data_IF_478791252514
#
_entry.id   IF_478791252514
#
_cell.length_a   1.000
_cell.length_b   1.000
_cell.length_c   1.000
_cell.angle_alpha   90.00
_cell.angle_beta   90.00
_cell.angle_gamma   90.00
#
_symmetry.space_group_name_H-M   'P 1'
#
loop_
_entity.id
_entity.type
_entity.pdbx_description
1 polymer ?
#
# COMPACT_ATOMS: atom_id res chain seq x y z
N UNK A 1 27.22 -19.61 65.55
CA UNK A 1 25.86 -19.24 65.17
C UNK A 1 25.96 -17.61 65.11
N UNK A 2 26.41 -17.26 64.21
CA UNK A 2 26.64 -15.94 63.67
C UNK A 2 25.90 -15.64 62.06
N UNK A 3 24.50 -14.92 61.59
CA UNK A 3 24.18 -14.60 60.71
C UNK A 3 24.44 -13.63 60.27
N UNK A 4 25.34 -13.00 59.23
CA UNK A 4 25.08 -11.86 59.10
C UNK A 4 24.27 -11.88 57.46
N UNK A 5 23.07 -10.67 57.93
CA UNK A 5 22.47 -10.38 56.82
C UNK A 5 22.30 -8.69 56.53
N UNK A 6 23.47 -9.14 55.14
CA UNK A 6 23.53 -7.43 54.24
C UNK A 6 22.13 -7.46 53.79
N UNK A 7 21.58 -5.85 54.22
CA UNK A 7 20.89 -4.41 53.71
C UNK A 7 21.30 -4.37 52.28
N UNK A 8 20.44 -4.49 51.33
CA UNK A 8 20.77 -4.08 50.16
C UNK A 8 19.76 -2.70 50.05
N UNK A 9 20.39 -1.68 50.13
CA UNK A 9 19.57 -0.18 49.81
C UNK A 9 19.53 -0.10 48.63
N UNK A 10 18.07 -0.55 48.02
CA UNK A 10 17.58 0.24 46.99
C UNK A 10 17.19 1.51 46.74
N UNK A 11 18.08 2.21 46.01
CA UNK A 11 18.18 3.49 45.40
C UNK A 11 16.75 3.97 43.87
N UNK A 12 15.91 4.62 44.77
CA UNK A 12 14.83 4.56 43.38
C UNK A 12 15.01 5.83 42.97
N UNK A 13 15.67 6.40 41.60
CA UNK A 13 15.82 7.36 41.17
C UNK A 13 14.93 7.67 40.67
N UNK A 14 14.02 8.67 41.19
CA UNK A 14 12.85 9.12 40.39
C UNK A 14 13.40 10.19 39.58
N UNK A 15 13.01 10.01 38.23
CA UNK A 15 13.57 10.82 36.92
C UNK A 15 12.37 11.82 36.80
N UNK A 16 12.49 13.09 36.57
CA UNK A 16 11.34 13.96 36.31
C UNK A 16 10.74 14.19 35.69
N UNK A 17 9.49 14.19 35.34
CA UNK A 17 8.36 14.16 34.25
C UNK A 17 8.61 15.22 33.28
N UNK A 18 9.23 16.15 33.63
CA UNK A 18 9.43 17.09 32.45
C UNK A 18 10.25 16.46 31.35
N UNK A 19 10.91 15.23 31.89
CA UNK A 19 12.31 14.65 30.73
C UNK A 19 11.32 13.63 29.60
N UNK A 20 10.17 13.20 30.21
CA UNK A 20 9.62 12.41 29.47
C UNK A 20 9.06 12.73 28.15
N UNK A 21 8.53 13.76 28.47
CA UNK A 21 7.35 14.53 27.21
C UNK A 21 8.51 15.38 26.00
N UNK A 22 9.70 15.89 26.30
CA UNK A 22 10.60 16.32 25.83
C UNK A 22 11.27 14.90 24.53
N UNK A 23 11.65 13.69 24.96
CA UNK A 23 11.98 12.84 24.74
C UNK A 23 10.78 12.12 23.47
N UNK A 24 9.58 12.62 23.87
CA UNK A 24 7.92 11.90 23.26
C UNK A 24 7.92 12.97 21.82
N UNK A 25 8.66 14.12 21.99
CA UNK A 25 8.64 14.83 20.84
C UNK A 25 9.64 14.70 19.82
N UNK A 26 10.71 14.32 20.03
CA UNK A 26 12.18 13.79 19.32
C UNK A 26 11.71 13.02 18.08
N UNK A 27 11.24 11.96 18.96
CA UNK A 27 11.05 10.54 18.70
C UNK A 27 9.79 10.50 17.17
N UNK A 28 8.88 11.19 17.48
CA UNK A 28 7.76 11.63 16.60
C UNK A 28 8.09 12.60 15.54
N UNK A 29 8.87 13.18 15.49
CA UNK A 29 9.43 13.85 14.25
C UNK A 29 10.40 13.28 13.15
N UNK A 30 10.94 12.40 13.47
CA UNK A 30 11.79 11.38 12.95
C UNK A 30 11.05 10.90 11.99
N UNK A 31 9.61 10.13 13.05
CA UNK A 31 8.94 8.87 12.09
C UNK A 31 8.49 9.73 10.90
N UNK A 32 7.71 11.30 11.02
CA UNK A 32 7.38 11.60 10.25
C UNK A 32 8.05 11.66 8.86
N UNK A 33 9.45 12.23 8.95
CA UNK A 33 10.39 12.62 7.77
C UNK A 33 10.58 11.17 7.43
N UNK A 34 10.64 9.71 7.45
CA UNK A 34 10.42 8.99 6.67
C UNK A 34 9.21 8.67 5.66
N UNK A 35 8.07 8.63 6.35
CA UNK A 35 6.80 8.65 5.95
C UNK A 35 6.69 9.96 4.86
N UNK A 36 7.40 10.84 5.05
CA UNK A 36 7.50 12.25 3.83
C UNK A 36 7.87 11.93 2.70
N UNK A 37 9.97 10.82 3.19
CA UNK A 37 9.95 10.35 2.18
C UNK A 37 9.78 9.81 0.58
N UNK A 38 8.59 8.92 0.91
CA UNK A 38 7.94 8.51 0.49
C UNK A 38 6.71 8.64 -0.64
N UNK A 39 5.99 9.71 0.29
CA UNK A 39 5.06 10.72 0.24
C UNK A 39 5.89 11.52 -1.42
N UNK A 40 6.54 12.23 -1.03
CA UNK A 40 7.50 13.16 -1.79
C UNK A 40 7.88 12.72 -3.19
N UNK A 41 8.70 11.42 -3.20
CA UNK A 41 8.56 10.42 -3.78
C UNK A 41 7.66 9.77 -5.10
N UNK A 42 6.53 9.34 -4.22
CA UNK A 42 5.09 9.21 -4.57
C UNK A 42 4.64 10.96 -5.96
N UNK A 43 4.67 12.00 -4.72
CA UNK A 43 4.54 13.23 -5.63
C UNK A 43 5.04 13.50 -6.47
N UNK A 44 6.55 12.99 -7.04
CA UNK A 44 7.51 13.22 -7.96
C UNK A 44 7.12 12.09 -9.14
N UNK A 45 6.82 11.18 -8.95
CA UNK A 45 6.28 10.24 -9.94
C UNK A 45 4.86 11.16 -10.97
N UNK A 46 3.76 11.73 -9.96
CA UNK A 46 2.74 12.05 -9.93
C UNK A 46 2.56 13.29 -11.10
N UNK A 47 3.94 13.89 -10.71
CA UNK A 47 3.95 15.48 -10.78
C UNK A 47 5.02 15.32 -12.58
N UNK A 48 5.05 13.94 -12.59
CA UNK A 48 5.72 13.27 -13.60
C UNK A 48 4.69 13.00 -15.24
N UNK A 49 4.11 12.40 -14.48
CA UNK A 49 3.05 11.76 -14.89
C UNK A 49 1.63 13.06 -15.60
N UNK A 50 1.23 13.96 -14.82
CA UNK A 50 -0.09 14.66 -14.75
C UNK A 50 0.93 15.89 -13.83
N UNK A 51 1.17 17.23 -14.83
CA UNK A 51 1.58 18.48 -14.42
C UNK A 51 0.24 18.44 -13.74
N UNK A 52 0.17 19.35 -12.55
CA UNK A 52 -1.19 20.17 -12.14
C UNK A 52 -1.69 21.65 -12.92
N UNK A 53 -2.33 22.00 -13.19
CA UNK A 53 -2.83 23.07 -13.21
C UNK A 53 -2.76 23.51 -15.26
N UNK A 54 -2.82 21.77 -15.70
CA UNK A 54 -3.32 22.18 -17.31
C UNK A 54 -4.96 21.43 -17.54
N UNK A 55 -5.75 21.62 -17.15
CA UNK A 55 -7.34 21.74 -17.21
C UNK A 55 -7.61 22.30 -17.76
N UNK A 56 -8.70 22.14 -18.72
CA UNK A 56 -9.96 23.19 -19.15
C UNK A 56 -10.96 22.76 -19.26
N UNK A 57 -10.97 21.48 -18.31
CA UNK A 57 -12.80 21.67 -17.49
C UNK A 57 -13.00 22.48 -16.26
N UNK A 58 -14.01 22.79 -16.62
CA UNK A 58 -14.25 24.04 -14.87
C UNK A 58 -13.75 23.77 -13.31
N UNK A 59 -14.56 22.33 -13.59
CA UNK A 59 -14.68 22.02 -12.23
C UNK A 59 -12.86 21.38 -11.40
N UNK A 60 -12.05 21.41 -12.92
CA UNK A 60 -11.21 20.40 -12.75
C UNK A 60 -9.51 21.76 -12.38
N UNK A 61 -9.97 23.05 -12.85
CA UNK A 61 -9.33 24.27 -13.31
C UNK A 61 -8.76 24.34 -11.49
N UNK A 62 -7.23 24.19 -11.27
CA UNK A 62 -6.67 24.26 -10.09
C UNK A 62 -5.33 25.09 -10.34
N UNK A 63 -4.82 26.16 -9.30
CA UNK A 63 -3.34 26.24 -9.34
C UNK A 63 -2.58 25.02 -9.41
N UNK A 64 -0.95 25.48 -10.07
CA UNK A 64 0.24 24.49 -10.10
C UNK A 64 0.64 24.15 -8.76
N UNK A 65 0.47 25.28 -7.87
CA UNK A 65 0.57 25.37 -6.54
C UNK A 65 -0.64 24.66 -5.55
N UNK A 66 -1.76 25.17 -5.85
CA UNK A 66 -3.12 24.00 -5.51
C UNK A 66 -2.89 22.03 -6.35
N UNK A 67 -2.99 22.25 -7.60
CA UNK A 67 -2.85 20.81 -7.72
C UNK A 67 -1.41 19.96 -6.86
N UNK A 68 -0.46 20.71 -6.65
CA UNK A 68 0.25 20.08 -5.54
C UNK A 68 0.56 19.61 -4.75
N UNK A 69 -0.50 20.35 -3.83
CA UNK A 69 -0.77 20.30 -2.54
C UNK A 69 -1.66 19.06 -2.33
N UNK A 70 -2.83 19.30 -3.89
CA UNK A 70 -3.42 18.11 -3.34
C UNK A 70 -2.86 16.78 -3.98
N UNK A 71 -1.69 16.38 -4.85
CA UNK A 71 -0.80 15.40 -5.13
C UNK A 71 -0.20 15.09 -3.93
N UNK A 72 -0.15 15.86 -2.48
CA UNK A 72 0.40 15.79 -1.69
C UNK A 72 -0.18 14.92 -0.89
N UNK A 73 -1.72 14.98 -0.77
CA UNK A 73 -2.89 14.79 -0.09
C UNK A 73 -3.16 13.16 -0.54
N UNK A 74 -3.11 13.33 -2.10
CA UNK A 74 -3.28 11.46 -2.61
C UNK A 74 -2.16 10.75 -2.57
N UNK A 75 -1.16 11.28 -2.41
CA UNK A 75 -0.06 10.07 -2.08
C UNK A 75 0.29 9.45 -0.54
N UNK A 76 -0.39 10.47 0.26
CA UNK A 76 -0.21 10.38 1.52
C UNK A 76 -1.71 9.32 1.84
N UNK A 77 -2.88 9.56 1.06
CA UNK A 77 -4.09 8.33 0.97
C UNK A 77 -3.46 7.02 0.33
N UNK A 78 -2.71 7.34 -0.55
CA UNK A 78 -1.98 6.17 -1.37
C UNK A 78 -1.02 4.93 -0.52
N UNK A 79 -0.27 6.25 0.30
CA UNK A 79 0.73 5.82 1.19
C UNK A 79 0.03 5.06 2.47
N UNK A 80 -0.95 5.70 3.30
CA UNK A 80 -1.46 4.95 4.30
C UNK A 80 -2.14 3.67 3.88
N UNK A 81 -2.75 3.35 2.74
CA UNK A 81 -3.41 2.19 2.34
C UNK A 81 -2.37 1.08 1.61
N UNK A 82 -1.02 1.71 0.92
CA UNK A 82 -0.24 0.42 0.71
C UNK A 82 0.51 0.47 1.74
N UNK A 83 0.85 0.81 2.92
CA UNK A 83 1.74 0.51 4.25
C UNK A 83 1.05 -0.13 5.00
N UNK A 84 -0.12 -0.02 4.97
CA UNK A 84 -1.18 -0.55 6.52
C UNK A 84 -0.82 -2.03 6.20
N UNK A 85 -0.19 -2.45 7.43
CA UNK A 85 0.19 -3.70 8.39
C UNK A 85 -0.98 -4.91 7.84
N UNK A 86 -2.11 -4.35 8.32
CA UNK A 86 -2.95 -5.86 7.87
C UNK A 86 -3.87 -5.92 6.58
N UNK A 87 -2.89 -4.70 5.66
CA UNK A 87 -3.52 -5.46 3.84
C UNK A 87 -2.11 -5.68 3.56
N UNK A 88 -2.20 -7.07 2.87
CA UNK A 88 -1.07 -7.67 2.52
C UNK A 88 -1.19 -7.19 0.76
N UNK A 89 0.45 -6.57 0.54
CA UNK A 89 0.58 -5.89 -0.66
C UNK A 89 0.28 -6.87 -1.83
N UNK A 90 0.34 -6.21 -2.81
CA UNK A 90 0.14 -7.00 -4.43
C UNK A 90 1.23 -7.78 -4.79
N UNK A 91 2.24 -6.81 -4.48
CA UNK A 91 3.68 -7.20 -5.38
C UNK A 91 4.30 -7.94 -3.62
N UNK A 92 5.10 -8.72 -3.59
CA UNK A 92 6.12 -9.09 -2.81
C UNK A 92 7.45 -8.54 -2.82
N UNK A 93 9.01 -8.91 -2.29
CA UNK A 93 10.01 -8.21 -2.07
C UNK A 93 9.82 -7.01 -1.28
N UNK A 94 11.31 -6.72 -1.08
CA UNK A 94 11.78 -5.94 -0.12
C UNK A 94 10.85 -4.45 -0.22
N UNK A 95 10.15 -3.96 -1.51
CA UNK A 95 9.34 -3.18 -2.24
C UNK A 95 8.37 -2.97 -2.49
N UNK A 96 7.81 -4.24 -2.27
CA UNK A 96 6.46 -4.85 -3.15
C UNK A 96 5.02 -4.09 -2.49
N UNK A 97 5.36 -3.25 -1.47
CA UNK A 97 4.13 -2.64 -0.86
C UNK A 97 4.23 -0.98 -1.97
N UNK A 98 6.19 -0.51 -1.76
CA UNK A 98 6.06 0.68 -3.07
C UNK A 98 5.03 0.61 -4.16
N UNK A 99 5.95 -0.68 -4.76
CA UNK A 99 5.78 -1.05 -5.99
C UNK A 99 3.77 -1.27 -6.24
N UNK A 100 3.29 -1.82 -5.27
CA UNK A 100 1.48 -1.86 -4.81
C UNK A 100 0.87 -0.07 -4.74
N UNK A 101 1.91 0.33 -4.12
CA UNK A 101 1.48 1.95 -4.24
C UNK A 101 1.69 3.29 -5.34
N UNK A 102 2.90 2.33 -6.10
CA UNK A 102 3.27 3.16 -7.57
C UNK A 102 1.91 2.34 -8.55
N UNK A 103 1.24 1.13 -8.77
CA UNK A 103 0.58 0.77 -8.96
C UNK A 103 -1.14 1.35 -8.63
N UNK A 104 -1.17 1.28 -7.50
CA UNK A 104 -2.72 2.38 -7.22
C UNK A 104 -2.51 3.47 -7.83
N UNK A 105 -1.47 4.37 -8.01
CA UNK A 105 -1.12 5.79 -8.40
C UNK A 105 -1.17 5.72 -10.07
N UNK A 106 -0.55 4.81 -10.48
CA UNK A 106 -0.54 4.43 -12.36
C UNK A 106 -1.85 4.25 -12.53
N UNK A 107 -3.23 3.50 -12.03
CA UNK A 107 -4.28 3.43 -12.51
C UNK A 107 -5.15 4.38 -11.92
N UNK A 108 -4.62 5.30 -10.80
CA UNK A 108 -5.47 6.84 -10.29
C UNK A 108 -4.91 7.71 -12.01
N UNK A 109 -4.36 7.61 -12.35
CA UNK A 109 -3.15 8.39 -13.51
C UNK A 109 -4.36 8.08 -15.00
N UNK A 110 -4.52 6.59 -15.12
CA UNK A 110 -5.11 6.28 -16.49
C UNK A 110 -6.80 6.26 -16.04
N UNK A 111 -7.24 6.45 -14.67
CA UNK A 111 -8.64 6.29 -14.68
C UNK A 111 -8.97 7.62 -14.51
N UNK A 112 -8.47 9.00 -14.30
CA UNK A 112 -8.56 10.42 -13.80
C UNK A 112 -8.12 11.43 -14.06
N UNK A 113 -6.25 10.92 -14.52
CA UNK A 113 -5.46 12.07 -14.84
C UNK A 113 -5.03 12.90 -13.86
N UNK A 114 -5.46 12.30 -12.47
CA UNK A 114 -5.56 13.16 -11.22
C UNK A 114 -6.42 14.29 -11.37
N UNK A 115 -7.31 14.43 -12.00
CA UNK A 115 -8.22 15.76 -12.35
C UNK A 115 -8.74 16.07 -10.75
N UNK A 116 -8.86 17.16 -10.15
CA UNK A 116 -9.30 17.76 -9.62
C UNK A 116 -10.91 17.39 -9.29
N UNK A 117 -11.74 17.96 -10.24
CA UNK A 117 -12.64 17.31 -10.43
C UNK A 117 -13.77 16.19 -10.12
N UNK A 118 -12.40 14.88 -10.59
CA UNK A 118 -13.09 13.60 -10.47
C UNK A 118 -12.44 13.11 -8.65
N UNK A 119 -11.60 13.84 -8.08
CA UNK A 119 -11.00 13.45 -6.94
C UNK A 119 -11.43 13.98 -5.64
N UNK A 120 -12.32 15.33 -6.45
CA UNK A 120 -13.28 16.16 -4.98
C UNK A 120 -15.01 15.52 -5.77
N UNK A 121 -15.81 14.80 -6.60
CA UNK A 121 -16.19 14.74 -6.84
C UNK A 121 -17.41 15.55 -7.50
N UNK A 122 -16.88 16.79 -8.12
CA UNK A 122 -17.60 18.15 -8.87
C UNK A 122 -17.88 17.65 -10.21
N UNK A 123 -19.30 18.07 -10.20
CA UNK A 123 -19.50 18.69 -11.62
C UNK A 123 -20.09 16.94 -12.29
N UNK A 124 -20.84 17.21 -13.36
CA UNK A 124 -20.95 15.55 -14.00
C UNK A 124 -19.97 14.99 -14.70
N UNK A 125 -18.90 15.16 -14.92
CA UNK A 125 -17.34 14.46 -15.71
C UNK A 125 -16.83 14.01 -14.45
N UNK A 126 -17.11 14.29 -12.90
CA UNK A 126 -16.24 13.35 -12.15
C UNK A 126 -16.31 12.13 -11.97
N UNK A 127 -18.07 11.70 -12.75
CA UNK A 127 -18.99 10.28 -12.54
C UNK A 127 -17.74 9.23 -13.83
N UNK A 128 -17.03 9.79 -14.93
CA UNK A 128 -17.38 9.02 -16.10
C UNK A 128 -18.62 8.72 -16.80
N UNK A 129 -18.99 7.18 -16.46
CA UNK A 129 -20.30 6.87 -17.17
C UNK A 129 -21.45 7.13 -16.45
N UNK A 130 -20.85 7.49 -15.32
CA UNK A 130 -22.11 8.27 -14.42
C UNK A 130 -22.24 7.56 -13.07
N UNK A 131 -21.51 6.12 -12.98
CA UNK A 131 -21.64 4.95 -12.55
C UNK A 131 -20.30 4.96 -11.53
N UNK A 132 -19.19 5.66 -12.21
CA UNK A 132 -17.78 5.47 -11.58
C UNK A 132 -17.54 6.11 -10.24
N UNK A 133 -16.20 5.97 -9.43
CA UNK A 133 -16.14 7.05 -8.42
C UNK A 133 -14.95 6.93 -7.79
N UNK A 134 -14.60 8.34 -7.23
CA UNK A 134 -13.08 8.52 -7.17
C UNK A 134 -12.00 8.35 -8.06
N UNK A 135 -10.85 9.10 -8.09
CA UNK A 135 -9.68 8.71 -8.79
C UNK A 135 -9.50 7.33 -9.10
N UNK A 136 -10.07 6.55 -8.65
CA UNK A 136 -9.42 4.73 -9.16
C UNK A 136 -11.18 4.58 -10.18
N UNK A 137 -12.04 5.40 -10.13
CA UNK A 137 -13.11 5.17 -11.04
C UNK A 137 -13.86 3.87 -10.68
N UNK A 138 -14.00 3.75 -9.05
CA UNK A 138 -14.90 2.18 -9.08
C UNK A 138 -16.09 2.75 -9.11
N UNK A 139 -16.27 1.63 -9.99
CA UNK A 139 -18.15 1.34 -10.11
C UNK A 139 -18.93 0.91 -9.38
N UNK A 140 -19.51 1.79 -8.58
CA UNK A 140 -20.91 1.92 -6.97
C UNK A 140 -22.05 2.12 -7.72
N UNK A 141 -22.49 2.87 -9.02
CA UNK A 141 -23.84 3.31 -9.98
C UNK A 141 -24.59 4.05 -8.33
N UNK A 142 -25.62 3.21 -8.55
CA UNK A 142 -26.99 3.64 -7.26
C UNK A 142 -26.57 3.08 -5.72
N UNK A 143 -25.25 1.86 -5.87
CA UNK A 143 -25.36 1.21 -4.81
C UNK A 143 -24.33 1.73 -3.78
N UNK A 144 -23.32 0.58 -3.12
CA UNK A 144 -22.24 0.94 -2.09
C UNK A 144 -21.44 -0.40 -3.05
N UNK A 145 -19.97 -0.09 -2.41
CA UNK A 145 -18.70 -1.12 -2.49
C UNK A 145 -19.60 -2.19 -1.54
N UNK A 146 -18.47 -3.07 -1.55
CA UNK A 146 -18.85 -4.24 -0.66
C UNK A 146 -18.36 -3.53 0.61
N UNK A 147 -17.53 -3.20 1.24
CA UNK A 147 -17.01 -2.27 2.44
C UNK A 147 -18.41 -1.69 2.52
N UNK A 148 -19.44 -1.05 2.00
CA UNK A 148 -20.61 -0.36 2.48
C UNK A 148 -19.98 1.38 1.67
N UNK A 149 -19.31 1.50 1.37
CA UNK A 149 -19.64 2.99 1.08
C UNK A 149 -19.81 3.52 -0.58
N UNK A 150 -20.62 4.60 -0.42
CA UNK A 150 -21.30 4.75 -1.28
C UNK A 150 -20.17 6.22 -2.09
N UNK A 151 -21.05 6.63 -3.44
CA UNK A 151 -19.88 7.52 -4.33
C UNK A 151 -20.02 8.76 -3.17
N UNK A 152 -20.35 9.36 -2.04
CA UNK A 152 -19.88 10.41 -1.61
C UNK A 152 -19.04 10.07 -0.31
N UNK A 153 -18.86 8.45 0.38
CA UNK A 153 -17.64 7.95 1.18
C UNK A 153 -16.41 8.32 0.09
N UNK A 154 -16.61 7.56 -1.04
CA UNK A 154 -15.40 7.63 -1.65
C UNK A 154 -14.73 8.87 -2.36
N UNK A 155 -15.33 9.64 -2.39
CA UNK A 155 -15.03 11.00 -2.81
C UNK A 155 -14.56 11.85 -1.43
N UNK A 156 -15.60 11.52 -0.56
CA UNK A 156 -15.36 12.57 0.61
C UNK A 156 -13.69 11.49 1.54
N UNK A 157 -13.17 10.73 1.14
CA UNK A 157 -11.89 10.16 1.56
C UNK A 157 -11.38 9.46 0.56
N UNK A 158 -10.21 9.75 0.13
CA UNK A 158 -9.66 9.00 -0.42
C UNK A 158 -8.84 7.93 -0.14
N UNK A 159 -8.77 7.92 1.48
CA UNK A 159 -7.65 6.12 1.72
C UNK A 159 -9.39 5.46 1.54
N UNK A 160 -10.61 5.60 1.55
CA UNK A 160 -11.54 4.79 0.90
C UNK A 160 -11.43 4.39 -0.25
N UNK A 161 -11.15 5.13 -1.00
CA UNK A 161 -10.96 5.12 -2.65
C UNK A 161 -10.22 4.07 -3.00
N UNK A 162 -8.95 4.17 -2.16
CA UNK A 162 -7.72 3.06 -2.67
C UNK A 162 -7.54 2.54 -1.99
N UNK A 163 -8.81 1.99 -0.49
CA UNK A 163 -8.82 0.65 -0.14
C UNK A 163 -9.66 -0.04 -1.09
N UNK A 164 -10.93 0.40 -1.35
CA UNK A 164 -11.77 0.08 -2.11
C UNK A 164 -11.51 -0.46 -3.92
N UNK A 165 -10.22 0.69 -4.52
CA UNK A 165 -10.14 0.07 -5.62
C UNK A 165 -8.51 -1.07 -5.58
N UNK A 166 -7.86 -1.07 -4.04
CA UNK A 166 -6.71 -2.18 -4.15
C UNK A 166 -7.62 -3.48 -3.65
N UNK A 167 -8.82 -3.44 -2.98
CA UNK A 167 -9.83 -4.94 -3.22
C UNK A 167 -10.13 -5.33 -4.70
N UNK A 168 -10.85 -4.47 -5.31
CA UNK A 168 -11.01 -4.67 -6.75
C UNK A 168 -9.67 -4.89 -7.10
N UNK A 169 -8.61 -4.81 -7.03
CA UNK A 169 -7.59 -5.08 -8.04
C UNK A 169 -6.77 -6.68 -7.79
N UNK A 170 -6.52 -6.63 -6.46
CA UNK A 170 -6.40 -7.94 -5.87
C UNK A 170 -7.73 -9.23 -6.38
N UNK A 171 -8.57 -8.67 -5.96
CA UNK A 171 -9.85 -9.54 -6.89
C UNK A 171 -9.29 -9.97 -8.36
N UNK A 172 -8.73 -9.11 -9.13
CA UNK A 172 -8.80 -8.89 -10.54
C UNK A 172 -7.51 -10.28 -10.63
N UNK A 173 -6.33 -9.67 -10.03
CA UNK A 173 -5.31 -10.00 -9.86
C UNK A 173 -5.49 -11.87 -9.48
N UNK A 174 -6.23 -12.47 -8.76
CA UNK A 174 -6.97 -13.39 -8.03
C UNK A 174 -7.54 -14.18 -9.49
N UNK A 175 -8.54 -13.59 -10.26
CA UNK A 175 -9.25 -13.88 -10.69
C UNK A 175 -8.79 -14.48 -12.27
N UNK A 176 -7.38 -13.55 -12.47
CA UNK A 176 -6.46 -13.77 -14.04
C UNK A 176 -5.29 -14.51 -13.33
N UNK A 177 -4.62 -15.12 -12.63
CA UNK A 177 -4.01 -15.63 -11.94
C UNK A 177 -3.01 -16.45 -13.00
N UNK A 178 -3.70 -16.99 -13.79
CA UNK A 178 -3.34 -18.11 -15.01
C UNK A 178 -2.27 -17.47 -15.95
N UNK A 179 -3.04 -16.11 -16.15
CA UNK A 179 -2.19 -14.72 -17.24
C UNK A 179 -0.62 -14.69 -16.94
N UNK A 180 -0.03 -13.81 -17.85
CA UNK A 180 1.18 -12.99 -17.66
C UNK A 180 1.08 -12.00 -16.95
N UNK A 181 2.05 -12.03 -15.48
CA UNK A 181 2.34 -10.95 -14.72
C UNK A 181 1.42 -9.74 -15.01
N UNK A 182 1.41 -9.51 -16.43
CA UNK A 182 1.39 -7.49 -16.83
C UNK A 182 -0.01 -7.91 -17.41
N UNK A 183 -0.62 -9.01 -17.46
CA UNK A 183 -2.16 -8.77 -17.83
C UNK A 183 -3.24 -9.39 -16.61
N UNK A 184 -2.72 -9.72 -15.63
CA UNK A 184 -3.82 -9.67 -14.41
C UNK A 184 -4.77 -8.84 -13.99
N UNK A 185 -4.64 -7.56 -14.26
CA UNK A 185 -5.06 -6.61 -14.60
C UNK A 185 -7.02 -6.28 -15.23
N UNK A 186 -6.64 -7.79 -16.33
CA UNK A 186 -7.30 -7.05 -17.25
C UNK A 186 -8.70 -7.31 -16.82
N UNK A 187 -9.42 -8.17 -15.89
CA UNK A 187 -10.55 -8.16 -15.40
C UNK A 187 -10.87 -6.78 -14.33
N UNK A 188 -9.76 -6.15 -13.92
CA UNK A 188 -10.33 -4.67 -13.72
C UNK A 188 -10.75 -3.70 -14.63
N UNK A 189 -9.74 -4.01 -15.48
CA UNK A 189 -9.72 -2.85 -16.98
C UNK A 189 -11.28 -3.11 -17.78
N UNK A 190 -11.26 -4.85 -18.21
CA UNK A 190 -11.97 -5.51 -19.28
C UNK A 190 -13.84 -5.99 -18.39
N UNK A 191 -13.41 -6.19 -17.32
CA UNK A 191 -14.27 -7.22 -16.63
C UNK A 191 -13.81 -8.99 -16.88
N UNK A 192 -13.13 -9.35 -17.84
CA UNK A 192 -12.55 -10.57 -18.43
C UNK A 192 -11.21 -10.81 -18.24
N UNK A 193 -10.63 -11.71 -18.11
CA UNK A 193 -9.08 -12.02 -18.08
C UNK A 193 -8.70 -11.67 -19.94
N UNK A 194 -8.08 -11.43 -20.23
CA UNK A 194 -7.71 -11.11 -21.64
C UNK A 194 -5.96 -10.82 -21.81
N UNK A 195 -5.44 -12.02 -22.61
CA UNK A 195 -4.25 -12.33 -23.08
C UNK A 195 -3.93 -10.84 -23.31
N UNK A 196 -2.38 -10.53 -23.18
CA UNK A 196 -1.63 -9.60 -23.82
C UNK A 196 -2.83 -7.99 -23.75
N UNK A 197 -3.41 -7.90 -22.67
CA UNK A 197 -4.34 -6.99 -22.47
C UNK A 197 -3.71 -5.41 -22.23
N UNK A 198 -3.68 -4.60 -23.72
CA UNK A 198 -3.21 -3.80 -23.63
C UNK A 198 -3.40 -2.76 -22.54
N UNK A 199 -4.62 -2.75 -22.05
CA UNK A 199 -4.77 -1.52 -20.75
C UNK A 199 -4.02 -2.02 -19.40
N UNK A 200 -4.12 -3.29 -18.54
CA UNK A 200 -3.33 -4.03 -18.01
C UNK A 200 -2.02 -3.49 -18.21
N UNK A 201 -1.45 -4.38 -19.17
CA UNK A 201 0.10 -3.75 -19.62
C UNK A 201 0.41 -2.54 -19.56
N UNK A 202 -0.48 -1.56 -19.68
CA UNK A 202 -0.20 -0.02 -19.76
C UNK A 202 -0.01 0.63 -18.38
N UNK A 203 -0.95 0.26 -17.68
CA UNK A 203 -1.02 0.40 -15.98
C UNK A 203 0.22 -0.28 -14.84
N UNK A 204 0.29 -1.54 -15.26
CA UNK A 204 1.75 -1.94 -15.03
C UNK A 204 3.14 -1.78 -15.53
N UNK A 205 2.94 -1.62 -16.46
CA UNK A 205 4.20 -1.26 -16.95
C UNK A 205 4.50 0.42 -16.60
N UNK A 206 3.64 1.07 -16.51
CA UNK A 206 3.94 2.34 -16.07
C UNK A 206 4.45 2.41 -14.57
N UNK A 207 3.58 1.72 -13.81
CA UNK A 207 3.81 0.94 -12.53
C UNK A 207 5.59 0.76 -12.64
N UNK A 208 5.66 -0.30 -13.44
CA UNK A 208 7.22 -0.51 -12.93
C UNK A 208 8.59 0.05 -13.41
N UNK A 209 8.38 1.22 -14.71
CA UNK A 209 9.18 1.77 -14.91
C UNK A 209 9.13 2.97 -14.11
N UNK A 210 8.99 3.34 -13.01
CA UNK A 210 9.17 4.39 -12.01
C UNK A 210 11.04 4.53 -11.31
N UNK A 211 11.16 5.73 -10.90
CA UNK A 211 11.95 5.74 -10.01
C UNK A 211 12.22 4.70 -9.00
N UNK A 212 12.95 3.98 -8.48
CA UNK A 212 13.01 2.71 -7.70
C UNK A 212 13.04 3.53 -6.45
N UNK A 213 11.77 3.35 -5.50
CA UNK A 213 11.65 4.07 -3.91
C UNK A 213 12.60 4.03 -3.50
N UNK A 214 13.10 5.13 -2.41
CA UNK A 214 14.11 5.45 -1.61
C UNK A 214 14.40 4.55 -0.56
N UNK A 215 13.25 3.77 0.17
CA UNK A 215 13.72 3.02 1.13
C UNK A 215 12.81 1.43 0.76
N UNK A 216 13.02 0.60 1.42
CA UNK A 216 12.32 -0.73 1.87
C UNK A 216 11.12 -0.57 2.58
N UNK A 217 10.27 -1.79 2.51
CA UNK A 217 9.22 -1.64 3.38
C UNK A 217 9.69 -1.63 4.68
N UNK A 218 10.42 -2.79 5.08
CA UNK A 218 10.96 -2.74 6.13
C UNK A 218 11.20 -1.68 6.97
N UNK A 219 11.93 -0.82 6.43
CA UNK A 219 12.38 0.36 6.76
C UNK A 219 11.10 1.42 7.16
N UNK A 220 9.91 1.65 5.98
CA UNK A 220 9.19 2.45 6.13
C UNK A 220 8.31 2.19 7.31
N UNK A 221 7.84 0.55 7.38
CA UNK A 221 7.19 -0.02 8.69
C UNK A 221 7.54 -0.44 10.13
N UNK A 222 9.16 -0.03 10.22
CA UNK A 222 9.26 0.52 11.61
C UNK A 222 9.42 1.59 11.98
N UNK A 223 9.56 2.91 11.05
CA UNK A 223 9.10 4.34 11.15
C UNK A 223 7.71 4.83 11.40
N UNK A 224 6.89 3.74 11.36
CA UNK A 224 5.30 3.82 11.49
C UNK A 224 5.00 4.06 13.05
N UNK A 225 4.42 5.22 13.18
CA UNK A 225 3.95 5.11 14.89
C UNK A 225 2.68 4.77 15.23
N UNK A 226 2.73 4.15 16.68
CA UNK A 226 1.44 3.06 17.00
C UNK A 226 1.70 1.94 16.81
N UNK A 227 3.01 1.39 16.01
CA UNK A 227 3.28 -0.35 16.38
C UNK A 227 3.76 -0.65 17.55
N UNK A 228 2.73 -1.26 18.70
CA UNK A 228 3.46 -2.01 19.45
C UNK A 228 4.74 -2.74 19.07
N UNK A 229 5.90 -2.64 19.75
CA UNK A 229 6.97 -3.45 19.09
C UNK A 229 5.86 -5.25 19.29
N UNK A 230 6.48 -5.38 18.00
CA UNK A 230 6.21 -7.14 17.48
C UNK A 230 7.23 -7.84 18.60
N UNK A 231 6.16 -8.74 19.33
CA UNK A 231 6.84 -9.28 20.69
C UNK A 231 8.16 -10.51 19.79
N UNK A 232 9.05 -9.97 20.86
CA UNK A 232 10.46 -10.79 20.24
C UNK A 232 9.87 -12.00 19.33
N UNK A 233 10.69 -12.41 18.30
CA UNK A 233 10.19 -13.53 17.73
C UNK A 233 10.73 -14.53 19.15
N UNK A 234 10.21 -15.70 19.25
CA UNK A 234 10.28 -16.10 20.25
C UNK A 234 11.59 -17.36 19.80
N UNK A 235 12.50 -17.22 20.79
CA UNK A 235 13.82 -18.22 20.16
C UNK A 235 13.59 -19.32 19.38
N UNK A 236 14.10 -19.09 18.34
CA UNK A 236 13.92 -20.34 17.72
C UNK A 236 14.39 -21.45 17.59
N UNK A 237 12.96 -22.56 18.34
CA UNK A 237 13.08 -23.71 18.65
C UNK A 237 14.39 -24.88 18.13
N UNK A 238 15.73 -25.53 18.96
CA UNK A 238 16.66 -25.70 18.83
C UNK A 238 16.13 -26.56 17.46
N UNK A 239 16.84 -26.58 16.55
CA UNK A 239 16.88 -27.37 15.75
C UNK A 239 16.59 -29.14 16.08
N UNK A 240 15.81 -29.40 15.58
CA UNK A 240 15.45 -31.26 16.21
C UNK A 240 16.58 -31.78 15.03
N UNK A 241 17.52 -32.51 15.66
CA UNK A 241 18.47 -33.19 14.53
C UNK A 241 17.47 -34.58 14.46
N UNK A 242 17.01 -34.22 13.33
CA UNK A 242 15.96 -35.56 13.40
C UNK A 242 16.77 -36.48 12.57
N UNK A 243 16.56 -37.86 13.41
CA UNK A 243 17.69 -38.74 12.38
C UNK A 243 16.82 -39.47 11.11
N UNK A 244 18.06 -39.23 10.38
CA UNK A 244 18.13 -40.58 9.14
C UNK A 244 17.41 -41.97 9.16
N UNK A 245 16.45 -41.81 8.30
CA UNK A 245 15.73 -42.88 8.07
C UNK A 245 15.65 -43.50 6.60
N UNK A 246 16.60 -44.72 6.70
CA UNK A 246 16.82 -45.43 5.63
C UNK A 246 15.99 -45.80 5.15
N UNK A 247 15.78 -45.36 3.79
CA UNK A 247 14.52 -46.33 2.88
C UNK A 247 15.43 -46.96 1.84
N UNK A 248 14.92 -48.46 2.61
CA UNK A 248 14.97 -49.86 1.52
C UNK A 248 14.42 -49.85 0.20
N UNK A 249 15.70 -50.31 -0.62
CA UNK A 249 14.96 -49.92 -2.22
C UNK A 249 14.28 -51.01 -2.39
N UNK A 250 13.01 -50.50 -3.13
CA UNK A 250 11.64 -51.40 -3.89
C UNK A 250 12.66 -52.11 -5.40
N UNK A 251 11.95 -53.55 -5.21
CA UNK A 251 12.79 -54.26 -5.92
C UNK A 251 11.89 -54.15 -7.31
N UNK A 252 12.38 -54.17 -8.44
CA UNK A 252 11.71 -54.09 -9.75
C UNK A 252 11.51 -55.49 -10.11
N UNK A 253 10.11 -56.02 -10.16
CA UNK A 253 9.54 -57.20 -10.85
C UNK A 253 9.68 -57.02 -12.63
N UNK A 254 10.47 -57.73 -13.41
CA UNK A 254 10.21 -57.57 -14.50
C UNK A 254 8.57 -57.81 -15.08
N UNK A 255 8.09 -57.40 -16.33
CA UNK A 255 7.40 -58.04 -17.38
C UNK A 255 7.99 -58.47 -18.78
N UNK A 256 8.38 -59.76 -19.24
CA UNK A 256 8.23 -60.09 -19.94
C UNK A 256 6.74 -60.26 -21.34
N UNK A 257 7.07 -59.55 -22.19
CA UNK A 257 6.04 -60.29 -23.22
C UNK A 257 5.67 -59.00 -24.55
#
# INVERSE_FOLDING_TARGET
MHTERHAIIQRTTTIPARLSELLDTEVAHDLTCLMDTIIAWAVGIMMTWAPPGKSFIKDAIETPEEGRARYHEIARAAAKVAYDPALKPLFGGPRGRAETMALLLSIAYFESGYRRDVDLGLGKLARGSGLDSCLLQVRVGAGKTREGWSHEDLVGDREKCFRAGLALIKGSFGACRKQEPRDRLSAYTRGRCVDNDKHSRARIGRALNVPRAPMTDAAVLAAMPGRAPLPAAPPSAPSSTGAATTVAPAGTAGNDS
#
